data_IF_883590401573
#
_entry.id   IF_883590401573
#
_cell.length_a   1.000
_cell.length_b   1.000
_cell.length_c   1.000
_cell.angle_alpha   90.00
_cell.angle_beta   90.00
_cell.angle_gamma   90.00
#
_symmetry.space_group_name_H-M   'P 1'
#
loop_
_entity.id
_entity.type
_entity.pdbx_description
1 polymer ?
#
# COMPACT_ATOMS: atom_id res chain seq x y z
N UNK A 1 -24.66 -23.12 -22.10
CA UNK A 1 -25.57 -21.92 -21.27
C UNK A 1 -24.79 -20.54 -20.36
N UNK A 2 -25.39 -19.38 -20.64
CA UNK A 2 -24.57 -18.53 -19.90
C UNK A 2 -24.85 -18.45 -18.19
N UNK A 3 -23.38 -18.61 -17.89
CA UNK A 3 -23.54 -18.52 -16.13
C UNK A 3 -24.04 -17.22 -15.29
N UNK A 4 -24.24 -16.10 -16.24
CA UNK A 4 -24.84 -15.27 -15.80
C UNK A 4 -26.27 -14.92 -15.22
N UNK A 5 -26.91 -15.48 -15.67
CA UNK A 5 -28.41 -15.83 -15.39
C UNK A 5 -28.58 -15.67 -13.77
N UNK A 6 -28.11 -16.84 -13.40
CA UNK A 6 -28.16 -17.08 -12.27
C UNK A 6 -27.89 -15.74 -11.02
N UNK A 7 -26.83 -15.13 -11.32
CA UNK A 7 -25.87 -14.14 -11.08
C UNK A 7 -27.22 -12.88 -10.12
N UNK A 8 -27.73 -12.79 -11.62
CA UNK A 8 -28.88 -11.33 -12.05
C UNK A 8 -30.36 -11.90 -11.25
N UNK A 9 -30.35 -13.48 -10.62
CA UNK A 9 -31.46 -13.60 -10.68
C UNK A 9 -31.51 -13.02 -8.85
N UNK A 10 -30.68 -12.84 -8.07
CA UNK A 10 -30.05 -12.45 -6.57
C UNK A 10 -30.86 -11.06 -6.66
N UNK A 11 -30.38 -9.93 -7.74
CA UNK A 11 -30.59 -8.31 -7.12
C UNK A 11 -32.17 -8.34 -8.59
N UNK A 12 -32.89 -7.15 -7.80
CA UNK A 12 -33.82 -6.50 -8.09
C UNK A 12 -33.62 -5.36 -8.21
N UNK A 13 -33.03 -5.32 -10.06
CA UNK A 13 -32.59 -4.31 -10.74
C UNK A 13 -33.63 -3.73 -11.88
N UNK A 14 -33.84 -2.45 -12.41
CA UNK A 14 -34.59 -2.02 -13.68
C UNK A 14 -33.33 -1.64 -14.65
N UNK A 15 -33.79 -1.83 -15.61
CA UNK A 15 -33.04 -1.61 -17.09
C UNK A 15 -33.46 -0.35 -17.63
N UNK A 16 -32.50 0.58 -17.13
CA UNK A 16 -32.75 2.17 -17.42
C UNK A 16 -31.83 2.49 -18.78
N UNK A 17 -31.84 2.65 -20.38
CA UNK A 17 -31.47 3.54 -21.17
C UNK A 17 -30.65 4.72 -20.97
N UNK A 18 -29.58 5.12 -20.43
CA UNK A 18 -29.16 6.47 -20.70
C UNK A 18 -28.40 6.67 -22.03
N UNK A 19 -28.98 7.75 -22.33
CA UNK A 19 -28.39 8.53 -23.47
C UNK A 19 -26.43 8.93 -23.73
N UNK A 20 -26.39 8.62 -24.54
CA UNK A 20 -24.73 8.92 -24.85
C UNK A 20 -23.87 10.12 -23.96
N UNK A 21 -24.76 11.13 -24.04
CA UNK A 21 -24.60 12.61 -23.84
C UNK A 21 -24.63 12.79 -22.14
N UNK A 22 -25.21 11.97 -21.31
CA UNK A 22 -25.32 11.65 -20.42
C UNK A 22 -24.33 10.85 -19.76
N UNK A 23 -23.93 10.13 -20.48
CA UNK A 23 -22.71 8.76 -20.40
C UNK A 23 -21.65 9.01 -19.82
N UNK A 24 -21.28 10.38 -20.03
CA UNK A 24 -19.79 11.09 -20.12
C UNK A 24 -19.01 10.30 -18.72
N UNK A 25 -19.62 10.43 -17.66
CA UNK A 25 -18.54 9.78 -16.99
C UNK A 25 -18.38 8.35 -16.89
N UNK A 26 -19.21 7.54 -17.10
CA UNK A 26 -19.12 6.11 -17.30
C UNK A 26 -17.98 5.96 -18.69
N UNK A 27 -18.65 6.90 -19.85
CA UNK A 27 -18.00 6.73 -21.14
C UNK A 27 -16.44 7.29 -20.79
N UNK A 28 -15.85 8.26 -20.11
CA UNK A 28 -14.79 8.76 -19.89
C UNK A 28 -13.95 7.62 -18.73
N UNK A 29 -14.42 7.03 -17.79
CA UNK A 29 -14.13 5.66 -17.52
C UNK A 29 -13.39 4.63 -18.15
N UNK A 30 -14.65 4.06 -18.52
CA UNK A 30 -14.29 2.93 -19.61
C UNK A 30 -13.31 3.49 -20.90
N UNK A 31 -13.20 4.91 -21.16
CA UNK A 31 -11.91 5.19 -22.11
C UNK A 31 -10.56 4.93 -21.54
N UNK A 32 -10.41 4.94 -20.14
CA UNK A 32 -9.08 5.15 -19.29
C UNK A 32 -8.17 4.41 -19.54
N UNK A 33 -6.98 4.60 -20.46
CA UNK A 33 -5.84 3.45 -20.80
C UNK A 33 -5.24 2.54 -19.90
N UNK A 34 -5.18 3.51 -18.80
CA UNK A 34 -5.18 2.47 -17.87
C UNK A 34 -5.93 1.50 -17.36
N UNK A 35 -7.10 1.85 -17.37
CA UNK A 35 -8.10 0.66 -17.58
C UNK A 35 -7.79 -0.85 -18.35
N UNK A 36 -7.66 -0.28 -19.38
CA UNK A 36 -7.53 -1.59 -20.71
C UNK A 36 -5.68 -2.35 -20.33
N UNK A 37 -5.32 -1.73 -20.26
CA UNK A 37 -3.78 -2.37 -19.56
C UNK A 37 -4.17 -3.07 -18.46
N UNK A 38 -5.03 -2.91 -17.29
CA UNK A 38 -5.55 -3.36 -16.19
C UNK A 38 -6.55 -4.73 -16.60
N UNK A 39 -7.13 -4.94 -17.87
CA UNK A 39 -7.52 -6.02 -18.13
C UNK A 39 -6.29 -7.11 -18.32
N UNK A 40 -5.51 -7.49 -17.64
CA UNK A 40 -5.20 -8.84 -17.11
C UNK A 40 -4.34 -8.89 -16.17
N UNK A 41 -4.74 -7.55 -14.69
CA UNK A 41 -4.68 -7.82 -14.17
C UNK A 41 -4.89 -6.31 -12.89
N UNK A 42 -6.36 -6.25 -13.14
CA UNK A 42 -7.21 -5.77 -12.70
C UNK A 42 -7.92 -5.98 -11.12
N UNK A 43 -7.04 -6.82 -10.54
CA UNK A 43 -6.98 -6.83 -8.92
C UNK A 43 -6.05 -6.77 -8.36
N UNK A 44 -5.19 -5.77 -8.36
CA UNK A 44 -4.06 -5.86 -7.37
C UNK A 44 -3.43 -4.06 -7.45
N UNK A 45 -4.33 -2.92 -7.72
CA UNK A 45 -3.80 -2.21 -6.51
C UNK A 45 -4.31 -3.10 -5.75
N UNK A 46 -3.70 -3.40 -4.62
CA UNK A 46 -3.70 -3.98 -3.61
C UNK A 46 -3.68 -2.45 -2.35
N UNK A 47 -5.07 -1.99 -2.13
CA UNK A 47 -5.32 -1.73 -0.83
C UNK A 47 -5.17 -3.45 -0.13
N UNK A 48 -4.45 -3.30 0.07
CA UNK A 48 -3.78 -4.99 0.77
C UNK A 48 -4.85 -4.39 2.12
N UNK A 49 -6.12 -4.62 2.20
CA UNK A 49 -6.92 -4.74 3.43
C UNK A 49 -5.98 -5.87 4.14
N UNK A 50 -5.00 -5.49 5.13
CA UNK A 50 -3.90 -6.29 5.48
C UNK A 50 -4.78 -6.79 6.28
N UNK A 51 -5.41 -8.54 6.26
CA UNK A 51 -5.18 -9.29 6.53
C UNK A 51 -3.61 -9.47 6.91
N UNK A 52 -3.13 -9.35 8.14
CA UNK A 52 -2.15 -9.30 8.96
C UNK A 52 -0.79 -9.44 8.08
N UNK A 53 0.17 -9.12 7.57
CA UNK A 53 1.46 -9.19 6.93
C UNK A 53 2.10 -10.02 7.49
N UNK A 54 2.69 -11.37 6.65
CA UNK A 54 3.01 -12.29 6.91
C UNK A 54 4.04 -12.02 8.03
N UNK A 55 4.51 -12.69 9.53
CA UNK A 55 5.35 -12.78 10.34
C UNK A 55 6.80 -12.46 10.17
N UNK A 56 7.12 -13.57 9.10
CA UNK A 56 8.38 -13.13 8.20
C UNK A 56 8.56 -11.60 7.82
N UNK A 57 7.87 -11.16 6.81
CA UNK A 57 7.89 -9.52 6.52
C UNK A 57 8.33 -8.62 7.91
N UNK A 58 7.21 -8.76 8.48
CA UNK A 58 7.24 -8.00 9.62
C UNK A 58 8.56 -8.27 10.03
N UNK A 59 9.20 -9.29 10.47
CA UNK A 59 10.56 -9.24 11.45
C UNK A 59 11.84 -8.72 10.59
N UNK A 60 11.76 -8.87 9.16
CA UNK A 60 12.62 -8.67 8.03
C UNK A 60 12.19 -7.00 8.03
N UNK A 61 11.02 -6.48 8.34
CA UNK A 61 11.26 -4.88 8.27
C UNK A 61 11.19 -4.34 9.82
N UNK A 62 11.35 -5.29 10.57
CA UNK A 62 12.61 -5.39 11.90
C UNK A 62 13.84 -4.74 12.17
N UNK A 63 14.39 -6.05 11.14
CA UNK A 63 15.55 -5.94 11.07
C UNK A 63 16.46 -4.73 10.51
N UNK A 64 15.62 -4.13 9.48
CA UNK A 64 16.07 -3.36 8.57
C UNK A 64 15.91 -1.90 9.63
N UNK A 65 14.71 -1.73 10.48
CA UNK A 65 15.38 -0.59 11.15
C UNK A 65 16.73 -0.21 12.06
N UNK A 66 17.37 -1.65 12.56
CA UNK A 66 18.69 -1.85 13.15
C UNK A 66 19.75 -1.50 11.70
N UNK A 67 19.29 -0.74 10.64
CA UNK A 67 20.37 -0.32 9.76
C UNK A 67 20.02 0.99 9.20
N UNK A 68 18.75 1.60 9.58
CA UNK A 68 18.46 2.83 9.18
C UNK A 68 18.47 3.60 10.21
N UNK A 69 18.92 4.82 10.34
CA UNK A 69 19.67 6.15 10.76
C UNK A 69 18.37 7.18 11.79
N UNK A 70 17.48 6.92 10.87
CA UNK A 70 16.40 7.42 10.98
C UNK A 70 15.15 7.17 12.49
N UNK A 71 14.91 5.76 11.64
CA UNK A 71 14.26 4.44 12.39
C UNK A 71 14.79 4.28 13.36
N UNK A 72 16.27 4.24 13.89
CA UNK A 72 16.93 3.98 15.19
C UNK A 72 16.63 5.03 16.20
N UNK A 73 16.76 6.65 15.70
CA UNK A 73 16.18 7.53 16.19
C UNK A 73 14.98 7.38 17.25
N UNK A 74 14.18 7.39 16.21
CA UNK A 74 12.76 7.39 16.40
C UNK A 74 12.24 6.28 17.37
N UNK A 75 12.63 5.27 17.34
CA UNK A 75 12.75 3.39 18.14
C UNK A 75 13.75 4.28 19.82
N UNK A 76 14.44 4.42 19.74
CA UNK A 76 15.18 5.11 20.87
C UNK A 76 14.61 6.09 21.88
N UNK A 77 13.79 6.64 20.97
CA UNK A 77 12.91 8.27 21.67
C UNK A 77 11.68 7.58 22.02
N UNK A 78 11.37 6.71 21.58
CA UNK A 78 10.05 5.93 21.98
C UNK A 78 9.96 4.95 22.97
N UNK A 79 11.62 4.65 23.06
CA UNK A 79 11.40 3.84 24.41
C UNK A 79 11.80 4.26 25.51
N UNK A 80 12.43 5.77 25.14
CA UNK A 80 12.94 6.34 26.67
C UNK A 80 11.93 8.36 26.52
N UNK A 81 10.67 8.45 26.42
CA UNK A 81 10.39 9.19 25.75
C UNK A 81 10.37 10.40 26.85
N UNK A 82 11.24 11.38 26.70
CA UNK A 82 11.89 12.17 27.11
C UNK A 82 12.14 13.51 26.22
N UNK A 83 11.91 14.94 27.05
CA UNK A 83 12.14 16.08 26.54
C UNK A 83 13.87 16.66 25.88
N UNK A 84 14.76 15.54 26.81
CA UNK A 84 15.91 15.89 26.05
C UNK A 84 16.14 14.41 24.92
N UNK A 85 15.94 13.61 25.02
CA UNK A 85 15.63 12.14 24.32
C UNK A 85 15.08 13.37 22.50
N UNK A 86 14.00 13.62 22.65
CA UNK A 86 13.29 14.66 21.83
C UNK A 86 14.76 15.75 21.24
N UNK A 87 15.37 16.09 21.90
CA UNK A 87 16.48 16.89 21.50
C UNK A 87 17.29 16.29 20.70
N UNK A 88 17.42 15.30 20.99
CA UNK A 88 18.58 14.97 20.71
C UNK A 88 18.18 14.03 18.98
N UNK A 89 17.02 14.37 18.62
CA UNK A 89 16.27 14.16 17.38
C UNK A 89 17.09 15.14 16.44
N UNK A 90 17.02 14.36 15.38
CA UNK A 90 17.30 15.06 13.97
C UNK A 90 16.11 16.31 13.69
N UNK A 91 16.15 17.37 13.13
CA UNK A 91 15.53 18.33 13.16
C UNK A 91 14.09 18.06 12.12
N UNK A 92 13.96 17.38 11.09
CA UNK A 92 13.37 17.22 10.19
C UNK A 92 12.25 16.01 11.28
N UNK A 93 13.43 14.73 11.93
CA UNK A 93 12.14 14.18 12.67
C UNK A 93 11.77 14.44 13.66
N UNK A 94 12.37 15.45 14.76
CA UNK A 94 11.45 16.39 15.48
C UNK A 94 10.30 17.41 15.30
N UNK A 95 10.36 17.89 14.05
CA UNK A 95 8.69 18.04 13.18
C UNK A 95 7.58 17.54 13.23
N UNK A 96 8.20 16.21 12.75
CA UNK A 96 7.27 15.23 12.32
C UNK A 96 6.80 14.11 13.29
N UNK A 97 7.79 13.92 14.79
CA UNK A 97 7.73 13.03 16.04
C UNK A 97 6.26 12.70 16.31
N UNK A 98 5.68 13.68 16.52
CA UNK A 98 3.80 13.88 16.82
C UNK A 98 3.06 12.91 15.66
N UNK A 99 3.49 12.61 14.89
CA UNK A 99 2.92 11.79 13.44
C UNK A 99 3.59 10.16 13.49
N UNK A 100 4.29 10.19 14.51
CA UNK A 100 4.82 8.67 14.71
C UNK A 100 4.39 7.86 16.09
N UNK A 101 3.50 6.24 15.65
CA UNK A 101 3.58 5.82 16.75
C UNK A 101 4.26 4.31 17.06
N UNK A 102 4.60 4.01 17.99
CA UNK A 102 5.47 2.57 18.08
C UNK A 102 4.04 1.37 18.10
N UNK A 103 3.80 0.14 17.47
CA UNK A 103 3.13 -0.59 17.96
C UNK A 103 3.87 -2.23 17.91
N UNK A 104 4.12 -2.86 18.69
CA UNK A 104 4.21 -3.89 18.55
C UNK A 104 5.92 -4.11 17.80
N UNK A 105 6.96 -2.77 18.54
CA UNK A 105 7.89 -2.61 17.41
C UNK A 105 7.60 -2.37 16.21
N UNK A 106 6.89 -2.14 15.50
CA UNK A 106 6.94 -1.59 14.09
C UNK A 106 6.43 -0.18 14.26
N UNK A 107 7.30 0.66 13.47
CA UNK A 107 6.61 2.12 13.55
C UNK A 107 6.15 2.56 12.56
N UNK A 108 4.50 3.01 13.17
CA UNK A 108 3.71 3.68 12.48
C UNK A 108 3.81 5.29 11.81
N UNK A 109 3.10 5.77 10.91
CA UNK A 109 3.31 7.26 10.65
C UNK A 109 1.38 7.47 10.04
N UNK A 110 1.13 8.55 10.88
CA UNK A 110 -0.51 8.81 10.94
C UNK A 110 0.13 10.12 9.82
N UNK A 111 -0.81 9.78 8.50
CA UNK A 111 -1.16 10.92 7.48
C UNK A 111 -2.15 11.70 8.33
N UNK A 112 -2.27 13.26 7.99
CA UNK A 112 -2.71 14.28 8.92
C UNK A 112 -4.25 13.96 8.09
N UNK A 113 -4.57 13.38 7.37
CA UNK A 113 -5.60 13.49 6.48
C UNK A 113 -6.61 11.82 5.92
N UNK A 114 -5.37 11.04 6.57
CA UNK A 114 -5.76 9.65 6.31
C UNK A 114 -6.06 8.90 7.53
N UNK A 115 -6.91 8.35 8.37
CA UNK A 115 -6.83 7.74 9.78
C UNK A 115 -6.49 6.71 9.63
N UNK A 116 -5.70 6.53 8.39
CA UNK A 116 -4.72 5.10 8.12
C UNK A 116 -3.63 5.56 8.84
N UNK A 117 -3.09 4.34 9.73
CA UNK A 117 -1.31 4.33 10.35
C UNK A 117 -0.87 3.48 9.17
N UNK A 118 0.23 3.83 8.44
CA UNK A 118 0.88 3.41 7.07
C UNK A 118 2.21 2.89 8.04
N UNK A 119 2.88 1.48 8.12
CA UNK A 119 3.80 1.19 8.48
C UNK A 119 5.10 1.72 7.88
N UNK A 120 6.28 2.47 8.74
CA UNK A 120 7.57 2.66 8.00
C UNK A 120 8.09 1.90 7.60
N UNK A 121 8.59 2.02 6.04
CA UNK A 121 9.81 1.62 5.74
C UNK A 121 10.84 1.96 5.64
N UNK A 122 12.27 1.31 6.11
CA UNK A 122 13.10 2.33 5.96
C UNK A 122 14.03 2.07 4.52
N UNK A 123 14.51 2.86 4.24
CA UNK A 123 15.19 3.22 2.51
C UNK A 123 15.88 2.33 2.25
N UNK A 124 16.05 1.27 2.86
CA UNK A 124 16.84 0.43 2.24
C UNK A 124 16.56 -0.29 1.08
N UNK A 125 17.29 -0.82 0.12
CA UNK A 125 17.19 -0.89 -1.39
C UNK A 125 16.86 -2.24 -1.27
N UNK A 126 17.24 -3.41 -0.50
CA UNK A 126 17.05 -4.60 -0.63
C UNK A 126 15.52 -5.27 -0.50
N UNK A 127 14.85 -4.34 0.45
CA UNK A 127 13.14 -4.67 0.92
C UNK A 127 12.74 -4.33 -0.35
N UNK A 128 13.03 -2.98 -1.01
CA UNK A 128 12.62 -2.64 -2.25
C UNK A 128 12.90 -3.47 -3.66
N UNK A 129 14.23 -4.32 -3.89
CA UNK A 129 14.03 -5.22 -4.71
C UNK A 129 13.65 -6.45 -4.56
N UNK A 130 13.43 -6.93 -4.03
CA UNK A 130 12.53 -8.61 -3.47
C UNK A 130 11.14 -7.82 -3.56
N UNK A 131 10.22 -6.39 -4.46
CA UNK A 131 8.83 -6.37 -4.50
C UNK A 131 9.11 -6.60 -6.01
N UNK A 132 9.96 -6.42 -6.71
CA UNK A 132 10.04 -6.01 -8.38
C UNK A 132 10.50 -7.68 -8.28
N UNK A 133 8.85 -8.32 -9.03
CA UNK A 133 9.22 -9.49 -9.60
C UNK A 133 10.04 -9.40 -10.97
N UNK A 134 11.69 -9.92 -10.86
CA UNK A 134 12.38 -10.06 -11.57
C UNK A 134 11.50 -10.77 -12.84
N UNK A 135 11.19 -10.35 -14.14
CA UNK A 135 10.84 -11.04 -15.05
C UNK A 135 11.66 -12.32 -15.35
N UNK A 136 10.69 -13.30 -15.55
CA UNK A 136 11.97 -14.36 -15.89
C UNK A 136 11.81 -14.23 -17.38
N UNK A 137 12.58 -14.02 -18.36
CA UNK A 137 12.63 -14.04 -19.77
C UNK A 137 12.45 -15.71 -19.99
N UNK A 138 11.11 -15.55 -20.40
CA UNK A 138 10.58 -17.02 -21.12
C UNK A 138 11.42 -17.58 -22.38
N UNK A 139 11.96 -18.09 -22.76
CA UNK A 139 13.21 -18.09 -23.66
C UNK A 139 12.19 -18.58 -24.69
N UNK A 140 12.63 -18.21 -25.98
CA UNK A 140 11.76 -18.49 -27.30
C UNK A 140 11.81 -19.86 -27.54
N UNK A 141 10.90 -20.52 -27.34
CA UNK A 141 10.85 -21.60 -28.06
C UNK A 141 9.87 -21.57 -29.19
N UNK A 142 9.70 -21.15 -30.49
CA UNK A 142 10.14 -21.46 -31.89
C UNK A 142 9.55 -22.48 -32.32
N UNK A 143 8.32 -23.33 -33.00
CA UNK A 143 7.70 -23.93 -33.93
C UNK A 143 8.57 -25.43 -33.89
#
# INVERSE_FOLDING_TARGET
MAPWLSFFAEYNFQVEYKPGRLNVVDDALSRRPDYAAHKTDANAIGVVRTSTPSSSLLDDVKFAYANDADAKQLLDYFATPSGKSRQKLAKHIRARVHRYRVHNGLLLYSAVDDNADRVVFPDDYELKLNRIPRCPDVGTSRS
#
